data_IF_952925585399
#
_entry.id   IF_952925585399
#
_cell.length_a   1.000
_cell.length_b   1.000
_cell.length_c   1.000
_cell.angle_alpha   90.00
_cell.angle_beta   90.00
_cell.angle_gamma   90.00
#
_symmetry.space_group_name_H-M   'P 1'
#
loop_
_entity.id
_entity.type
_entity.pdbx_description
1 polymer ?
#
# COMPACT_ATOMS: atom_id res chain seq x y z
N UNK A 1 -21.40 4.48 12.19
CA UNK A 1 -20.67 5.18 11.85
C UNK A 1 -21.42 6.32 10.98
N UNK A 2 -20.67 7.52 11.21
CA UNK A 2 -21.36 8.60 10.16
C UNK A 2 -20.20 9.10 9.79
N UNK A 3 -20.24 9.67 8.01
CA UNK A 3 -19.33 10.19 7.59
C UNK A 3 -19.72 11.55 6.91
N UNK A 4 -18.43 12.48 6.74
CA UNK A 4 -18.54 13.23 5.94
C UNK A 4 -17.95 13.60 4.45
N UNK A 5 -18.41 13.94 3.34
CA UNK A 5 -18.13 13.67 2.12
C UNK A 5 -18.14 15.38 1.49
N UNK A 6 -17.36 15.88 0.34
CA UNK A 6 -17.78 17.17 -0.45
C UNK A 6 -18.26 16.53 -1.80
N UNK A 7 -19.04 15.73 -2.32
CA UNK A 7 -19.27 15.37 -2.99
C UNK A 7 -20.36 13.69 -3.55
N UNK A 8 -21.01 13.99 -4.63
CA UNK A 8 -22.61 12.78 -4.38
C UNK A 8 -21.93 11.72 -4.89
N UNK A 9 -21.08 11.52 -5.61
CA UNK A 9 -20.24 10.09 -6.19
C UNK A 9 -19.44 9.94 -4.84
N UNK A 10 -18.86 10.58 -3.67
CA UNK A 10 -18.25 9.98 -2.61
C UNK A 10 -19.44 9.67 -1.75
N UNK A 11 -20.74 9.75 -1.47
CA UNK A 11 -21.88 9.71 -0.76
C UNK A 11 -22.28 7.96 -1.69
N UNK A 12 -22.67 8.03 -2.59
CA UNK A 12 -22.67 6.54 -3.19
C UNK A 12 -21.77 5.56 -3.12
N UNK A 13 -20.50 6.07 -2.97
CA UNK A 13 -19.98 5.14 -2.84
C UNK A 13 -19.59 4.93 -1.15
N UNK A 14 -19.49 5.52 -0.55
CA UNK A 14 -19.92 5.26 1.21
C UNK A 14 -20.75 4.71 1.33
N UNK A 15 -22.24 4.31 1.10
CA UNK A 15 -23.29 3.63 1.06
C UNK A 15 -23.67 2.46 0.49
N UNK A 16 -22.30 2.47 -1.04
CA UNK A 16 -22.30 0.73 -1.15
C UNK A 16 -21.25 0.26 -0.31
N UNK A 17 -20.21 0.60 0.30
CA UNK A 17 -19.70 -0.15 1.95
C UNK A 17 -20.26 0.09 3.08
N UNK A 18 -21.63 0.22 3.05
CA UNK A 18 -22.42 -0.04 4.36
C UNK A 18 -22.23 1.43 5.17
N UNK A 19 -21.97 2.30 4.95
CA UNK A 19 -22.19 3.50 5.55
C UNK A 19 -23.71 4.32 5.34
N UNK A 20 -24.00 4.01 6.80
CA UNK A 20 -25.73 4.41 6.63
C UNK A 20 -26.01 6.01 6.64
N UNK A 21 -25.27 6.49 7.49
CA UNK A 21 -24.86 8.33 7.85
C UNK A 21 -24.27 9.32 7.01
N UNK A 22 -24.39 9.66 6.51
CA UNK A 22 -23.36 10.24 5.63
C UNK A 22 -24.09 11.85 5.16
N UNK A 23 -23.09 13.13 5.47
CA UNK A 23 -23.20 14.46 5.48
C UNK A 23 -22.40 15.31 4.65
N UNK A 24 -22.64 16.34 4.59
CA UNK A 24 -21.70 17.21 3.62
C UNK A 24 -20.21 17.76 4.64
N UNK A 25 -19.53 17.41 3.68
CA UNK A 25 -18.22 18.04 4.44
C UNK A 25 -17.44 19.47 3.90
N UNK A 26 -18.79 20.44 3.31
CA UNK A 26 -18.35 21.75 2.26
C UNK A 26 -19.48 22.47 2.53
N UNK A 27 -20.38 21.57 3.12
CA UNK A 27 -21.58 22.88 3.33
C UNK A 27 -21.91 22.41 5.13
N UNK A 28 -21.88 24.01 5.67
CA UNK A 28 -22.18 23.45 7.11
C UNK A 28 -23.43 23.41 7.50
N UNK A 29 -24.69 24.04 6.89
CA UNK A 29 -26.07 24.53 7.40
C UNK A 29 -25.97 23.07 6.84
N UNK A 30 -25.97 22.44 6.25
CA UNK A 30 -26.09 20.79 5.78
C UNK A 30 -25.62 19.94 6.63
N UNK A 31 -24.64 19.89 6.87
CA UNK A 31 -23.94 19.02 8.42
C UNK A 31 -24.58 19.28 9.68
N UNK A 32 -25.10 20.45 9.72
CA UNK A 32 -25.33 20.82 11.11
C UNK A 32 -26.66 19.93 11.43
N UNK A 33 -27.71 20.60 10.15
CA UNK A 33 -29.10 20.05 10.09
C UNK A 33 -29.35 18.43 9.83
N UNK A 34 -28.04 17.56 8.86
CA UNK A 34 -28.45 16.05 8.88
C UNK A 34 -27.97 15.58 10.14
N UNK A 35 -26.85 16.43 11.24
CA UNK A 35 -26.38 15.62 12.52
C UNK A 35 -27.36 15.70 13.02
N UNK A 36 -28.41 16.71 13.37
CA UNK A 36 -28.82 16.79 14.37
C UNK A 36 -30.32 15.74 14.00
N UNK A 37 -30.85 15.45 12.78
CA UNK A 37 -31.97 14.83 12.10
C UNK A 37 -31.13 12.95 12.14
N UNK A 38 -29.61 12.69 12.18
CA UNK A 38 -29.29 11.73 12.09
C UNK A 38 -29.24 11.13 13.83
N UNK A 39 -28.76 11.87 14.85
CA UNK A 39 -28.90 12.22 16.38
C UNK A 39 -30.70 11.12 16.97
N UNK A 40 -31.18 12.50 16.10
CA UNK A 40 -33.01 11.53 16.63
C UNK A 40 -33.12 10.42 15.78
N UNK A 41 -32.86 10.32 14.80
CA UNK A 41 -32.98 8.81 14.10
C UNK A 41 -32.04 7.54 15.24
N UNK A 42 -31.35 8.04 15.52
CA UNK A 42 -30.28 6.86 16.19
C UNK A 42 -30.61 6.64 17.63
N UNK A 43 -31.60 7.80 18.47
CA UNK A 43 -31.84 7.43 19.59
C UNK A 43 -30.84 7.78 20.43
N UNK A 44 -29.62 8.67 20.15
CA UNK A 44 -28.59 9.10 20.68
C UNK A 44 -28.39 10.44 21.19
N UNK A 45 -27.67 11.08 22.16
CA UNK A 45 -27.17 12.20 22.43
C UNK A 45 -26.15 12.89 22.16
N UNK A 46 -25.28 11.96 21.20
CA UNK A 46 -24.22 12.64 20.72
C UNK A 46 -23.26 11.06 20.24
N UNK A 47 -22.04 10.87 19.78
CA UNK A 47 -21.02 10.38 19.32
C UNK A 47 -19.56 9.65 20.45
N UNK A 48 -19.64 8.97 20.96
CA UNK A 48 -18.04 8.55 21.44
C UNK A 48 -17.12 8.90 20.87
N UNK A 49 -16.64 8.91 19.77
CA UNK A 49 -15.91 9.45 19.10
C UNK A 49 -15.81 10.30 17.60
N UNK A 50 -14.71 10.98 17.76
CA UNK A 50 -14.93 12.10 16.40
C UNK A 50 -13.43 12.08 15.87
N UNK A 51 -13.73 11.49 14.49
CA UNK A 51 -11.73 11.60 14.27
C UNK A 51 -12.02 12.79 13.51
N UNK A 52 -11.80 14.11 12.99
CA UNK A 52 -11.42 14.81 12.74
C UNK A 52 -10.34 15.19 11.88
N UNK A 53 -10.46 15.65 10.15
CA UNK A 53 -9.66 16.15 9.51
C UNK A 53 -10.22 17.39 8.96
N UNK A 54 -11.49 17.87 9.62
CA UNK A 54 -12.34 19.45 8.80
C UNK A 54 -11.48 20.68 9.34
N UNK A 55 -11.65 21.84 8.69
CA UNK A 55 -11.36 22.91 9.28
C UNK A 55 -12.22 24.05 9.67
N UNK A 56 -11.62 24.79 10.40
CA UNK A 56 -12.45 26.03 10.56
C UNK A 56 -13.78 25.80 11.49
N UNK A 57 -15.56 26.08 10.87
CA UNK A 57 -16.49 25.68 11.97
C UNK A 57 -16.60 24.86 11.94
N UNK A 58 -16.61 23.87 10.99
CA UNK A 58 -16.43 22.53 11.52
C UNK A 58 -16.20 21.54 12.62
N UNK A 59 -14.98 22.31 13.26
CA UNK A 59 -13.89 21.52 14.19
C UNK A 59 -15.19 21.80 15.57
N UNK A 60 -15.53 23.34 15.84
CA UNK A 60 -16.58 23.21 17.04
C UNK A 60 -17.76 22.96 17.11
N UNK A 61 -18.42 22.93 15.81
CA UNK A 61 -19.44 22.16 15.54
C UNK A 61 -19.38 20.46 15.93
N UNK A 62 -18.27 19.82 15.37
CA UNK A 62 -17.98 18.46 15.20
C UNK A 62 -18.35 17.87 16.83
N UNK A 63 -17.59 18.97 17.63
CA UNK A 63 -17.31 18.99 19.39
C UNK A 63 -18.50 18.89 20.20
N UNK A 64 -19.77 19.86 19.14
CA UNK A 64 -20.56 19.80 20.29
C UNK A 64 -21.47 18.47 20.13
N UNK A 65 -21.70 17.31 18.98
CA UNK A 65 -22.14 16.54 18.67
C UNK A 65 -21.43 15.34 19.50
N UNK A 66 -19.87 15.53 20.19
CA UNK A 66 -19.68 14.43 21.32
C UNK A 66 -21.01 14.49 22.04
N UNK A 67 -20.32 13.00 23.00
CA UNK A 67 -21.09 12.83 24.09
C UNK A 67 -20.08 13.56 24.98
N UNK A 68 -20.63 13.58 26.13
CA UNK A 68 -19.93 13.98 27.72
C UNK A 68 -18.96 12.94 27.32
N UNK A 69 -17.36 12.86 28.55
CA UNK A 69 -16.11 12.41 28.54
C UNK A 69 -15.83 11.75 26.72
N UNK A 70 -16.69 12.06 25.61
CA UNK A 70 -16.30 11.65 24.02
C UNK A 70 -14.67 12.01 24.23
N UNK A 71 -14.30 11.48 22.84
CA UNK A 71 -12.96 11.97 22.03
C UNK A 71 -13.06 12.33 21.06
N UNK A 72 -12.29 13.32 20.69
CA UNK A 72 -11.98 14.12 19.79
C UNK A 72 -10.59 14.17 19.49
N UNK A 73 -11.05 13.22 18.43
CA UNK A 73 -9.04 12.63 17.42
C UNK A 73 -8.88 13.87 16.03
N UNK A 74 -7.94 14.60 16.81
CA UNK A 74 -7.74 16.37 15.76
C UNK A 74 -6.56 15.19 14.71
N UNK A 75 -6.44 14.26 13.56
CA UNK A 75 -5.72 14.52 12.60
C UNK A 75 -5.20 15.76 11.68
N UNK A 76 -6.25 16.64 11.27
CA UNK A 76 -5.45 17.98 10.61
C UNK A 76 -4.37 18.43 11.57
N UNK A 77 -3.40 19.02 10.44
CA UNK A 77 -2.43 19.60 10.96
C UNK A 77 -2.18 20.89 11.03
N UNK A 78 -3.86 21.62 10.65
CA UNK A 78 -4.03 22.83 10.68
C UNK A 78 -4.78 22.90 11.73
N UNK A 79 -5.41 24.55 11.85
CA UNK A 79 -5.83 25.03 12.53
C UNK A 79 -6.04 24.11 14.38
N UNK A 80 -5.30 23.89 14.89
CA UNK A 80 -4.76 22.48 15.70
C UNK A 80 -5.51 23.65 17.09
N UNK A 81 -6.16 23.21 17.65
CA UNK A 81 -6.66 23.96 18.99
C UNK A 81 -6.31 23.72 20.28
N UNK A 82 -5.74 25.10 21.68
CA UNK A 82 -5.28 24.79 22.45
C UNK A 82 -5.94 23.91 23.79
N UNK A 83 -6.19 23.62 24.68
CA UNK A 83 -6.89 22.90 25.89
C UNK A 83 -7.51 24.17 25.96
N UNK A 84 -7.05 25.35 26.07
CA UNK A 84 -7.65 26.42 26.90
C UNK A 84 -8.89 26.82 25.31
N UNK A 85 -9.30 26.84 24.57
CA UNK A 85 -9.39 26.83 23.46
C UNK A 85 -10.96 25.92 23.34
N UNK A 86 -10.32 24.22 23.29
CA UNK A 86 -11.39 23.34 23.70
C UNK A 86 -12.30 23.52 24.76
N UNK A 87 -12.06 24.01 25.78
CA UNK A 87 -12.23 23.86 27.20
C UNK A 87 -13.72 24.91 26.86
N UNK A 88 -13.11 26.19 26.04
CA UNK A 88 -14.11 26.99 26.09
C UNK A 88 -15.51 26.91 25.09
N UNK A 89 -14.97 25.56 23.76
CA UNK A 89 -16.08 24.96 23.42
C UNK A 89 -16.45 24.02 24.03
N UNK A 90 -16.22 23.38 24.82
CA UNK A 90 -16.74 21.79 25.61
C UNK A 90 -15.61 21.53 26.34
N UNK A 91 -16.32 21.74 27.71
CA UNK A 91 -15.40 20.96 29.24
C UNK A 91 -15.46 20.03 29.39
N UNK A 92 -16.10 18.93 28.65
CA UNK A 92 -16.28 17.51 28.92
C UNK A 92 -15.82 16.67 28.32
N UNK A 93 -14.84 16.67 27.50
CA UNK A 93 -14.14 16.03 26.54
C UNK A 93 -12.80 15.73 26.56
N UNK A 94 -12.39 14.62 26.00
CA UNK A 94 -10.59 14.29 25.46
C UNK A 94 -10.28 14.96 24.47
N UNK A 95 -9.41 15.63 24.45
CA UNK A 95 -9.32 16.63 23.21
C UNK A 95 -7.51 15.85 22.78
N UNK A 96 -7.24 14.45 21.86
CA UNK A 96 -5.92 14.33 21.37
C UNK A 96 -5.54 14.74 20.13
N UNK A 97 -4.41 15.30 19.86
CA UNK A 97 -3.61 15.52 18.44
C UNK A 97 -2.98 14.23 17.96
N UNK A 98 -3.01 13.56 17.01
CA UNK A 98 -2.23 12.62 16.37
C UNK A 98 -1.28 12.87 14.97
N UNK A 99 -0.28 13.03 15.71
CA UNK A 99 0.84 13.48 14.77
C UNK A 99 1.50 12.24 14.81
N UNK A 100 1.08 11.28 13.34
CA UNK A 100 1.68 9.79 13.29
C UNK A 100 3.09 9.79 13.40
N UNK A 101 3.37 10.82 12.03
CA UNK A 101 4.91 10.89 11.86
C UNK A 101 5.66 11.19 13.36
N UNK A 102 5.47 11.81 13.80
CA UNK A 102 6.05 12.13 15.67
C UNK A 102 6.12 10.87 16.03
N UNK A 103 5.11 9.99 16.14
CA UNK A 103 4.83 8.73 16.78
C UNK A 103 5.63 8.07 16.66
N UNK A 104 5.72 7.34 15.16
CA UNK A 104 6.74 6.93 14.88
C UNK A 104 8.19 6.97 15.31
N UNK A 105 8.46 8.24 15.36
CA UNK A 105 9.63 8.58 15.60
C UNK A 105 10.19 8.49 16.70
N UNK A 106 9.25 8.83 17.75
CA UNK A 106 9.67 8.77 19.35
C UNK A 106 9.56 7.46 19.84
N UNK A 107 8.63 6.58 19.09
CA UNK A 107 8.38 5.17 19.53
C UNK A 107 8.21 3.78 18.53
N UNK A 108 9.40 3.81 17.90
CA UNK A 108 9.92 2.60 16.81
C UNK A 108 8.90 1.20 17.28
N UNK A 109 9.17 0.80 18.77
CA UNK A 109 8.72 -0.21 19.72
C UNK A 109 6.85 -0.77 19.38
N UNK A 110 7.10 0.60 19.65
CA UNK A 110 4.99 0.45 19.32
C UNK A 110 4.75 0.43 17.87
N UNK A 111 5.29 1.37 17.32
CA UNK A 111 5.34 1.37 15.80
C UNK A 111 5.26 -0.33 14.65
N UNK A 112 6.79 -0.66 15.35
CA UNK A 112 6.44 -2.10 15.22
C UNK A 112 5.58 -3.15 15.56
N UNK A 113 4.60 -2.96 16.63
CA UNK A 113 3.79 -3.96 17.14
C UNK A 113 2.74 -3.48 16.35
N UNK A 114 2.44 -1.79 16.13
CA UNK A 114 0.86 -1.74 15.04
C UNK A 114 1.07 -2.45 13.64
N UNK A 115 2.43 -2.18 13.53
CA UNK A 115 2.62 -3.25 11.58
C UNK A 115 2.33 -4.60 11.89
N UNK A 116 2.92 -5.19 13.10
CA UNK A 116 2.39 -6.55 13.18
C UNK A 116 1.06 -6.87 13.19
N UNK A 117 0.50 -6.31 13.91
CA UNK A 117 -1.31 -6.01 14.11
C UNK A 117 -1.64 -5.93 12.52
N UNK A 118 -1.53 -4.87 11.81
CA UNK A 118 -1.78 -4.72 10.53
C UNK A 118 -1.83 -6.17 9.43
N UNK A 119 -0.68 -6.40 9.81
CA UNK A 119 -0.44 -7.64 8.82
C UNK A 119 -0.99 -8.76 9.25
N UNK A 120 -1.10 -9.02 9.98
CA UNK A 120 -2.07 -10.40 10.75
C UNK A 120 -3.52 -9.80 10.14
N UNK A 121 -4.24 -8.76 10.42
CA UNK A 121 -5.70 -8.27 9.87
C UNK A 121 -5.98 -8.33 8.27
N UNK A 122 -4.75 -7.52 7.63
CA UNK A 122 -4.14 -8.28 6.10
C UNK A 122 -4.45 -9.47 5.58
N UNK A 123 -3.58 -10.31 6.42
CA UNK A 123 -3.44 -11.95 5.95
C UNK A 123 -4.76 -12.53 6.63
N UNK A 124 -5.50 -12.11 7.29
CA UNK A 124 -7.08 -13.16 7.69
C UNK A 124 -8.10 -12.25 6.43
N UNK A 125 -7.64 -11.42 6.06
CA UNK A 125 -8.50 -10.68 5.22
C UNK A 125 -9.78 -9.42 5.59
N UNK A 126 -9.59 -9.54 6.73
CA UNK A 126 -9.76 -8.32 7.15
C UNK A 126 -9.62 -6.53 7.27
N UNK A 127 -8.80 -6.18 6.72
CA UNK A 127 -7.91 -4.91 6.12
C UNK A 127 -7.86 -5.62 4.02
N UNK A 128 -9.09 -4.99 3.45
CA UNK A 128 -8.70 -5.09 1.86
C UNK A 128 -8.44 -3.54 1.42
N UNK A 129 -7.65 -3.60 0.39
CA UNK A 129 -7.51 -2.79 -0.40
C UNK A 129 -8.40 -2.14 -0.59
N UNK A 130 -7.97 -0.88 -0.48
CA UNK A 130 -9.22 0.53 -0.69
C UNK A 130 -8.98 1.01 -2.70
N UNK A 131 -9.92 1.30 -3.01
CA UNK A 131 -10.42 1.90 -4.64
C UNK A 131 -8.93 2.60 -4.65
N UNK A 132 -8.00 1.93 -5.91
CA UNK A 132 -6.86 2.59 -5.92
C UNK A 132 -6.70 3.46 -7.53
N UNK A 133 -5.97 4.16 -7.94
CA UNK A 133 -6.24 5.21 -9.06
C UNK A 133 -4.91 5.03 -9.58
N UNK A 134 -4.12 3.92 -10.50
CA UNK A 134 -2.79 4.12 -11.17
C UNK A 134 -2.32 5.08 -12.39
N UNK A 135 -1.27 5.93 -11.91
CA UNK A 135 -0.58 6.68 -13.41
C UNK A 135 0.54 5.86 -13.14
N UNK A 136 1.12 5.75 -14.51
CA UNK A 136 2.64 4.82 -14.87
C UNK A 136 3.33 6.18 -14.82
N UNK A 137 4.54 6.16 -14.50
CA UNK A 137 5.67 6.78 -14.64
C UNK A 137 6.02 6.71 -16.12
N UNK A 138 6.00 5.65 -16.47
CA UNK A 138 6.40 5.71 -18.12
C UNK A 138 5.59 6.45 -19.27
N UNK A 139 4.39 6.18 -18.62
CA UNK A 139 3.77 7.21 -19.47
C UNK A 139 3.90 8.79 -19.63
N UNK A 140 4.43 9.25 -20.53
CA UNK A 140 4.42 10.93 -21.21
C UNK A 140 4.14 12.06 -20.14
N UNK A 141 2.85 11.91 -19.87
CA UNK A 141 2.24 12.60 -18.74
C UNK A 141 1.57 11.81 -17.44
N UNK A 142 1.97 10.77 -17.04
CA UNK A 142 1.64 9.89 -16.50
C UNK A 142 1.69 10.45 -14.93
N UNK A 143 2.82 10.82 -14.64
CA UNK A 143 3.29 12.10 -13.16
C UNK A 143 2.39 12.84 -12.89
N UNK A 144 2.43 13.94 -14.11
CA UNK A 144 1.42 15.47 -14.23
C UNK A 144 0.15 15.18 -13.99
N UNK A 145 -0.47 13.74 -14.95
CA UNK A 145 -1.70 13.78 -14.77
C UNK A 145 -1.88 13.08 -13.33
N UNK A 146 -1.18 12.16 -12.81
CA UNK A 146 -1.42 11.54 -10.97
C UNK A 146 -1.74 12.98 -10.38
N UNK A 147 -0.76 13.99 -10.40
CA UNK A 147 -0.84 15.19 -9.45
C UNK A 147 -1.87 16.09 -9.80
N UNK A 148 -2.48 15.96 -11.02
CA UNK A 148 -4.11 16.91 -11.85
C UNK A 148 -4.59 16.19 -11.07
N UNK A 149 -5.04 14.82 -11.03
CA UNK A 149 -6.12 14.26 -10.74
C UNK A 149 -5.99 14.43 -8.84
N UNK A 150 -4.73 14.33 -8.13
CA UNK A 150 -5.00 14.97 -6.31
C UNK A 150 -5.85 16.09 -6.74
N UNK A 151 -4.92 16.90 -7.12
CA UNK A 151 -5.38 18.56 -7.16
C UNK A 151 -6.85 18.56 -7.14
N UNK A 152 -7.44 17.60 -8.19
CA UNK A 152 -8.97 18.02 -8.46
C UNK A 152 -9.68 17.78 -7.04
N UNK A 153 -9.29 16.77 -5.92
CA UNK A 153 -10.01 16.42 -4.71
C UNK A 153 -10.77 15.08 -4.55
N UNK A 154 -11.41 14.83 -5.78
CA UNK A 154 -12.23 13.97 -6.48
C UNK A 154 -12.17 12.62 -6.13
N UNK A 155 -10.96 12.45 -5.73
CA UNK A 155 -10.78 10.97 -6.23
C UNK A 155 -11.07 10.03 -5.13
N UNK A 156 -11.57 8.64 -5.18
CA UNK A 156 -11.82 8.15 -3.91
C UNK A 156 -10.24 7.07 -3.58
N UNK A 157 -10.03 6.61 -2.39
CA UNK A 157 -8.43 5.75 -1.98
C UNK A 157 -7.56 6.49 -2.41
N UNK A 158 -6.76 5.41 -2.93
CA UNK A 158 -5.71 5.88 -2.97
C UNK A 158 -5.14 5.95 -4.51
N UNK A 159 -4.03 7.16 -4.65
CA UNK A 159 -3.13 7.54 -5.68
C UNK A 159 -2.12 6.81 -6.18
N UNK A 160 -1.84 6.11 -7.04
CA UNK A 160 -0.62 5.46 -7.63
C UNK A 160 0.22 6.06 -8.42
N UNK A 161 1.69 6.43 -8.10
CA UNK A 161 2.59 6.08 -9.06
C UNK A 161 3.30 5.04 -9.47
N UNK A 162 2.79 4.54 -10.60
CA UNK A 162 3.72 2.91 -10.63
C UNK A 162 4.75 3.48 -10.94
N UNK A 163 5.60 3.10 -10.51
CA UNK A 163 7.51 2.94 -11.19
C UNK A 163 7.74 1.35 -11.34
N UNK A 164 7.29 0.93 -12.58
CA UNK A 164 7.79 -0.68 -13.09
C UNK A 164 9.29 -0.49 -12.58
N UNK A 165 10.01 -1.22 -11.79
CA UNK A 165 11.30 -1.04 -11.57
C UNK A 165 12.18 -1.40 -12.43
N UNK A 166 12.55 0.01 -13.20
CA UNK A 166 13.44 0.20 -14.26
C UNK A 166 14.93 -0.16 -13.63
N UNK A 167 15.10 -0.77 -12.30
CA UNK A 167 16.60 -1.57 -12.26
C UNK A 167 16.80 -2.92 -13.90
N UNK A 168 17.03 -2.72 -15.01
CA UNK A 168 18.20 -3.31 -15.17
C UNK A 168 17.61 -4.37 -16.90
N UNK A 169 16.23 -4.47 -17.32
CA UNK A 169 16.16 -5.05 -18.45
C UNK A 169 15.78 -3.97 -19.60
N UNK A 170 16.68 -3.35 -20.15
CA UNK A 170 15.95 -3.41 -21.88
C UNK A 170 15.76 -4.46 -22.06
N UNK A 171 14.99 -4.44 -23.38
CA UNK A 171 14.81 -5.87 -23.79
C UNK A 171 15.73 -6.14 -24.64
N UNK A 172 16.93 -6.34 -24.01
CA UNK A 172 18.00 -6.99 -24.44
C UNK A 172 17.94 -8.47 -24.24
N UNK A 173 18.71 -9.38 -25.41
CA UNK A 173 18.41 -11.10 -25.68
C UNK A 173 19.80 -11.23 -24.33
N UNK A 174 19.96 -10.79 -23.68
CA UNK A 174 21.41 -10.84 -22.63
C UNK A 174 20.08 -11.91 -21.39
N UNK A 175 21.35 -12.45 -20.41
CA UNK A 175 21.28 -13.76 -19.82
C UNK A 175 21.67 -13.36 -18.27
N UNK A 176 20.11 -13.38 -17.93
CA UNK A 176 20.82 -13.32 -15.93
C UNK A 176 20.89 -14.98 -15.13
N UNK A 177 22.08 -14.92 -14.47
CA UNK A 177 22.20 -15.88 -13.72
C UNK A 177 22.02 -15.59 -12.56
N UNK A 178 20.91 -16.75 -12.01
CA UNK A 178 21.42 -16.75 -10.34
C UNK A 178 21.08 -17.93 -9.93
N UNK A 179 22.52 -18.00 -8.76
CA UNK A 179 22.94 -18.89 -8.04
C UNK A 179 22.33 -19.34 -6.97
N UNK A 180 22.08 -20.44 -6.29
CA UNK A 180 20.98 -20.43 -5.82
C UNK A 180 19.47 -20.04 -6.11
N UNK A 181 19.06 -20.32 -7.78
CA UNK A 181 18.25 -19.94 -8.02
C UNK A 181 16.84 -20.73 -7.78
N UNK A 182 16.89 -21.77 -7.26
CA UNK A 182 15.86 -22.71 -6.92
C UNK A 182 15.53 -22.72 -5.79
N UNK A 183 16.63 -21.86 -4.60
CA UNK A 183 15.57 -21.77 -3.25
C UNK A 183 14.98 -20.37 -2.72
N UNK A 184 14.34 -20.60 -2.01
CA UNK A 184 13.09 -19.26 -2.16
C UNK A 184 13.30 -17.60 -2.61
N UNK A 185 14.50 -17.26 -1.52
CA UNK A 185 15.06 -16.13 -2.53
C UNK A 185 15.34 -15.93 -3.81
N UNK A 186 16.23 -16.95 -4.94
CA UNK A 186 16.40 -16.86 -5.78
C UNK A 186 15.11 -17.05 -6.77
N UNK A 187 13.72 -17.60 -6.26
CA UNK A 187 12.61 -17.57 -6.94
C UNK A 187 12.13 -16.52 -7.08
N UNK A 188 11.99 -15.44 -5.47
CA UNK A 188 11.61 -14.11 -5.10
C UNK A 188 12.42 -13.15 -6.47
N UNK A 189 13.55 -13.33 -6.74
CA UNK A 189 14.30 -12.86 -7.96
C UNK A 189 14.18 -12.77 -8.78
N UNK A 190 13.84 -14.39 -9.64
CA UNK A 190 13.10 -14.96 -10.93
C UNK A 190 12.61 -14.22 -11.10
N UNK A 191 10.97 -14.33 -10.30
CA UNK A 191 9.48 -13.71 -10.56
C UNK A 191 9.64 -12.25 -10.74
N UNK A 192 10.53 -11.31 -10.01
CA UNK A 192 11.13 -9.79 -10.35
C UNK A 192 11.34 -9.50 -11.45
N UNK A 193 12.54 -10.47 -12.09
CA UNK A 193 13.13 -10.28 -13.17
C UNK A 193 11.92 -10.74 -14.58
N UNK A 194 10.76 -11.76 -14.30
CA UNK A 194 10.33 -11.73 -15.40
C UNK A 194 8.89 -10.45 -15.31
N UNK A 195 9.01 -10.21 -14.23
CA UNK A 195 8.32 -9.11 -14.13
C UNK A 195 8.47 -7.52 -14.46
N UNK A 196 9.80 -8.03 -14.34
CA UNK A 196 10.81 -6.40 -14.98
C UNK A 196 11.00 -6.61 -16.61
N UNK A 197 10.76 -7.61 -17.17
CA UNK A 197 10.73 -7.73 -18.80
C UNK A 197 12.06 -8.76 -19.43
N UNK A 198 12.85 -9.31 -18.59
CA UNK A 198 14.03 -9.90 -18.50
C UNK A 198 13.60 -11.34 -19.63
N UNK A 199 14.22 -11.72 -20.78
CA UNK A 199 14.07 -12.54 -21.75
C UNK A 199 14.60 -14.11 -21.45
N UNK A 200 15.77 -14.37 -20.66
CA UNK A 200 16.32 -15.31 -20.56
C UNK A 200 16.84 -15.06 -19.21
N UNK A 201 16.41 -16.22 -18.45
CA UNK A 201 16.95 -16.45 -16.55
C UNK A 201 17.19 -17.70 -16.97
N UNK A 202 18.69 -17.85 -16.15
CA UNK A 202 18.98 -19.27 -15.80
C UNK A 202 19.51 -19.12 -13.93
N UNK A 203 18.39 -20.37 -14.18
CA UNK A 203 18.53 -20.65 -11.90
C UNK A 203 19.78 -21.79 -12.38
N UNK A 204 20.77 -21.73 -10.96
CA UNK A 204 21.74 -22.81 -10.73
C UNK A 204 21.72 -22.99 -9.54
N UNK A 205 21.65 -24.29 -9.08
CA UNK A 205 21.42 -24.90 -8.03
C UNK A 205 21.94 -26.05 -7.69
N UNK A 206 22.44 -26.86 -6.77
CA UNK A 206 22.45 -28.02 -6.28
C UNK A 206 20.71 -28.91 -6.07
N UNK A 207 19.81 -28.64 -5.69
CA UNK A 207 18.57 -29.40 -5.95
C UNK A 207 17.45 -28.70 -6.95
N UNK A 208 16.64 -29.98 -6.75
CA UNK A 208 15.91 -29.11 -7.99
C UNK A 208 14.92 -28.06 -7.34
N UNK A 209 13.83 -27.80 -8.15
CA UNK A 209 12.58 -27.12 -8.00
C UNK A 209 12.28 -27.86 -7.23
N UNK A 210 11.43 -26.51 -6.20
CA UNK A 210 10.15 -27.54 -5.30
C UNK A 210 9.03 -26.85 -6.09
N UNK A 211 7.95 -27.78 -6.88
CA UNK A 211 7.07 -27.69 -7.44
C UNK A 211 5.75 -27.14 -6.44
N UNK A 212 5.91 -27.30 -4.81
CA UNK A 212 4.67 -27.04 -4.36
C UNK A 212 4.83 -25.13 -3.43
N UNK A 213 6.25 -24.55 -4.25
CA UNK A 213 6.61 -23.52 -3.77
C UNK A 213 5.72 -22.55 -4.67
N UNK A 214 5.24 -22.03 -3.77
CA UNK A 214 4.25 -20.56 -4.30
C UNK A 214 4.96 -19.89 -5.32
N UNK A 215 6.27 -19.50 -4.94
CA UNK A 215 6.99 -18.57 -5.96
C UNK A 215 7.55 -19.63 -7.56
N UNK A 216 7.72 -20.44 -6.90
CA UNK A 216 7.81 -21.32 -8.15
C UNK A 216 6.73 -21.82 -9.38
N UNK A 217 5.55 -21.86 -8.39
CA UNK A 217 4.42 -21.70 -9.52
C UNK A 217 4.13 -20.48 -10.12
N UNK A 218 4.28 -19.88 -9.39
CA UNK A 218 4.26 -18.09 -10.04
C UNK A 218 5.67 -17.74 -11.08
N UNK A 219 6.18 -17.83 -10.64
CA UNK A 219 7.25 -17.66 -11.64
C UNK A 219 7.42 -18.75 -13.56
N UNK A 220 6.85 -19.84 -13.15
CA UNK A 220 6.07 -21.22 -14.04
C UNK A 220 5.37 -19.96 -14.92
N UNK A 221 3.94 -19.55 -14.30
CA UNK A 221 3.17 -19.21 -14.97
C UNK A 221 3.49 -17.81 -15.49
N UNK A 222 4.16 -17.21 -14.75
CA UNK A 222 4.61 -16.25 -15.45
C UNK A 222 5.83 -16.23 -16.42
N UNK A 223 6.40 -16.79 -16.29
CA UNK A 223 7.50 -16.93 -17.88
C UNK A 223 6.92 -17.80 -18.62
N UNK A 224 5.96 -18.27 -18.63
CA UNK A 224 5.04 -18.79 -20.39
C UNK A 224 4.61 -17.48 -20.40
N UNK A 225 3.99 -16.37 -19.81
CA UNK A 225 2.45 -15.19 -20.38
C UNK A 225 3.60 -14.57 -20.92
N UNK A 226 4.68 -14.55 -20.61
CA UNK A 226 5.79 -13.26 -21.00
C UNK A 226 6.57 -13.98 -21.55
N UNK A 227 6.68 -15.16 -22.05
CA UNK A 227 7.44 -15.57 -23.13
C UNK A 227 9.03 -15.97 -22.55
N UNK A 228 9.51 -15.88 -21.51
CA UNK A 228 10.41 -15.90 -20.88
C UNK A 228 11.17 -17.40 -20.73
N UNK A 229 13.04 -17.21 -21.31
CA UNK A 229 13.35 -18.69 -21.87
C UNK A 229 13.98 -18.86 -20.04
N UNK A 230 13.26 -19.99 -19.77
CA UNK A 230 14.05 -20.13 -18.22
C UNK A 230 14.80 -21.36 -18.41
N UNK A 231 15.92 -21.21 -17.83
CA UNK A 231 16.45 -22.59 -18.05
C UNK A 231 16.92 -22.92 -16.11
N UNK A 232 17.07 -23.85 -16.08
CA UNK A 232 17.79 -24.93 -14.71
C UNK A 232 18.65 -25.92 -15.24
N UNK A 233 19.57 -25.13 -14.27
CA UNK A 233 20.94 -26.11 -14.04
C UNK A 233 21.22 -26.66 -13.22
N UNK A 234 21.81 -27.83 -12.82
CA UNK A 234 21.73 -28.92 -11.64
C UNK A 234 23.28 -28.02 -11.53
N UNK A 235 24.52 -27.79 -10.44
CA UNK A 235 25.49 -27.26 -10.30
C UNK A 235 25.59 -27.41 -8.96
N UNK A 236 26.79 -27.65 -8.41
CA UNK A 236 27.49 -27.36 -7.60
C UNK A 236 28.46 -26.16 -7.73
N UNK A 237 28.35 -24.72 -6.82
CA UNK A 237 29.02 -23.98 -7.59
C UNK A 237 30.63 -23.88 -6.85
N UNK A 238 30.44 -24.50 -5.45
CA UNK A 238 31.80 -24.52 -5.15
C UNK A 238 32.70 -25.88 -6.02
N UNK A 239 32.50 -26.05 -7.07
CA UNK A 239 32.87 -26.95 -7.89
C UNK A 239 33.40 -26.03 -9.18
N UNK A 240 34.57 -25.94 -8.88
CA UNK A 240 35.32 -25.19 -10.38
C UNK A 240 35.09 -25.39 -11.61
N UNK A 241 35.32 -26.93 -11.74
CA UNK A 241 35.27 -27.37 -12.94
C UNK A 241 33.95 -27.97 -13.48
N UNK A 242 32.88 -28.20 -13.04
CA UNK A 242 31.40 -27.83 -13.66
C UNK A 242 30.72 -26.93 -13.60
N UNK A 243 31.65 -25.53 -12.96
CA UNK A 243 30.47 -24.45 -13.00
C UNK A 243 31.15 -23.11 -14.33
N UNK A 244 32.49 -24.14 -14.73
CA UNK A 244 33.46 -23.27 -15.84
C UNK A 244 32.43 -24.08 -17.31
N UNK A 245 32.68 -25.43 -17.12
CA UNK A 245 31.76 -25.95 -18.08
C UNK A 245 30.02 -25.58 -18.50
N UNK A 246 29.67 -25.14 -17.63
CA UNK A 246 28.49 -24.18 -17.16
C UNK A 246 28.22 -22.89 -18.24
N UNK A 247 29.20 -21.85 -16.81
CA UNK A 247 29.46 -20.47 -17.65
C UNK A 247 29.90 -21.03 -19.26
N UNK A 248 30.94 -21.74 -19.95
CA UNK A 248 30.95 -21.73 -21.54
C UNK A 248 30.10 -22.33 -22.05
N UNK A 249 28.94 -22.89 -21.96
CA UNK A 249 27.86 -23.69 -22.34
C UNK A 249 26.65 -22.14 -22.41
N UNK A 250 26.67 -21.64 -21.36
CA UNK A 250 25.86 -20.81 -21.41
C UNK A 250 26.72 -19.21 -22.41
N UNK A 251 27.77 -18.61 -22.18
CA UNK A 251 28.34 -18.24 -23.06
C UNK A 251 28.13 -18.16 -24.80
N UNK A 252 28.03 -19.48 -25.13
CA UNK A 252 27.85 -20.04 -26.20
C UNK A 252 26.70 -19.48 -26.99
N UNK A 253 25.31 -19.60 -25.87
CA UNK A 253 23.72 -19.85 -26.20
C UNK A 253 23.75 -17.49 -26.22
N UNK A 254 24.16 -17.26 -25.33
CA UNK A 254 23.77 -16.26 -23.94
C UNK A 254 24.82 -14.69 -24.15
N UNK A 255 24.77 -13.80 -24.21
CA UNK A 255 25.12 -12.69 -23.86
C UNK A 255 24.98 -12.70 -22.12
N UNK A 256 26.04 -12.70 -20.87
CA UNK A 256 25.92 -12.74 -19.43
C UNK A 256 25.82 -11.13 -18.98
N UNK A 257 24.60 -10.82 -18.76
CA UNK A 257 24.30 -9.37 -18.01
C UNK A 257 24.58 -9.26 -17.15
N UNK A 258 24.38 -9.97 -16.45
CA UNK A 258 24.73 -10.32 -14.60
C UNK A 258 24.74 -11.26 -14.35
N UNK A 259 25.17 -11.51 -12.42
CA UNK A 259 25.06 -12.73 -12.16
C UNK A 259 24.71 -12.33 -10.89
N UNK A 260 23.66 -13.07 -10.43
CA UNK A 260 22.94 -12.36 -9.07
C UNK A 260 23.41 -14.18 -8.48
N UNK A 261 23.72 -13.35 -6.63
CA UNK A 261 24.11 -14.70 -6.19
C UNK A 261 23.00 -14.95 -4.36
N UNK A 262 22.24 -15.87 -4.84
CA UNK A 262 20.95 -16.18 -3.98
C UNK A 262 21.44 -17.29 -3.37
N UNK A 263 22.45 -18.03 -3.20
CA UNK A 263 22.77 -19.12 -2.34
C UNK A 263 23.18 -18.45 -0.85
N UNK A 264 22.03 -19.21 0.05
CA UNK A 264 22.03 -19.06 1.62
C UNK A 264 22.47 -20.10 2.12
N UNK A 265 22.95 -20.24 3.33
CA UNK A 265 22.82 -21.49 3.91
C UNK A 265 22.00 -21.35 5.10
#
# INVERSE_FOLDING_TARGET
>A
VIATVGNIKKVEYLKSIGVKFVSSSRDYAKFSQDMECFMSELNIDGVDVVINSLVGEFIPLSMKFLKKNGTFIELGKREILSESQVREIKTDINYHTVEFDKMVENDTVWFQNLLQEIMIDITEGKIQPIPTKVFSIQDKSGIIDGFRYIQHANHIGKVILSNPSTAICSYSKDAYIITGGMGSLGLVIANWLVEEGTKNIILIGRNSIDFQNEFAIKLLELSEKKKVNLEMLKCNICDLTSLFNIINKIKRKYNIRAIIHAAGV
#
